data_IF_160314363896
#
_entry.id   IF_160314363896
#
_cell.length_a   1.000
_cell.length_b   1.000
_cell.length_c   1.000
_cell.angle_alpha   90.00
_cell.angle_beta   90.00
_cell.angle_gamma   90.00
#
_symmetry.space_group_name_H-M   'P 1'
#
loop_
_entity.id
_entity.type
_entity.pdbx_description
1 polymer ?
#
# COMPACT_ATOMS: atom_id res chain seq x y z
N UNK A 1 26.02 -52.80 7.46
CA UNK A 1 26.96 -52.15 7.07
C UNK A 1 26.64 -52.28 5.50
N UNK A 2 24.91 -52.88 4.95
CA UNK A 2 24.83 -52.71 3.81
C UNK A 2 22.85 -52.21 3.44
N UNK A 3 22.35 -51.80 4.21
CA UNK A 3 21.35 -51.92 4.64
C UNK A 3 20.78 -50.09 4.71
N UNK A 4 21.90 -49.21 4.96
CA UNK A 4 21.66 -48.01 5.36
C UNK A 4 21.88 -47.29 3.64
N UNK A 5 22.65 -47.85 2.47
CA UNK A 5 22.63 -47.50 1.18
C UNK A 5 22.12 -47.35 0.18
N UNK A 6 21.08 -48.39 0.34
CA UNK A 6 19.69 -48.77 -0.48
C UNK A 6 18.30 -47.62 -0.02
N UNK A 7 18.55 -47.01 1.04
CA UNK A 7 17.48 -45.68 1.84
C UNK A 7 17.96 -44.57 0.86
N UNK A 8 19.10 -44.05 0.52
CA UNK A 8 19.60 -42.89 0.23
C UNK A 8 19.76 -43.13 -1.29
N UNK A 9 20.19 -44.14 -1.95
CA UNK A 9 19.83 -44.37 -4.14
C UNK A 9 18.38 -44.28 -3.97
N UNK A 10 17.29 -44.33 -3.65
CA UNK A 10 15.96 -43.97 -3.81
C UNK A 10 15.15 -42.78 -3.06
N UNK A 11 15.94 -41.83 -2.85
CA UNK A 11 15.56 -40.50 -2.44
C UNK A 11 15.84 -39.77 -3.60
N UNK A 12 17.40 -39.77 -4.48
CA UNK A 12 18.00 -38.98 -5.13
C UNK A 12 17.23 -39.44 -6.06
N UNK A 13 16.71 -40.25 -6.77
CA UNK A 13 15.55 -40.67 -7.84
C UNK A 13 14.10 -39.92 -8.29
N UNK A 14 14.11 -39.16 -6.81
CA UNK A 14 12.50 -38.58 -6.88
C UNK A 14 13.06 -36.85 -6.77
N UNK A 15 14.23 -36.77 -6.87
CA UNK A 15 14.51 -35.30 -6.45
C UNK A 15 14.87 -34.97 -8.36
N UNK A 16 14.84 -35.54 -8.80
CA UNK A 16 15.92 -35.02 -10.63
C UNK A 16 14.05 -35.26 -11.20
N UNK A 17 13.05 -35.80 -10.78
CA UNK A 17 11.96 -35.72 -11.16
C UNK A 17 10.77 -34.94 -11.39
N UNK A 18 10.87 -34.09 -10.04
CA UNK A 18 9.71 -32.73 -9.99
C UNK A 18 10.63 -31.66 -10.62
N UNK A 19 11.68 -31.41 -11.19
CA UNK A 19 12.23 -30.76 -12.45
C UNK A 19 12.13 -30.60 -13.38
N UNK A 20 11.40 -31.33 -14.09
CA UNK A 20 11.17 -31.23 -15.89
C UNK A 20 9.63 -31.59 -15.78
N UNK A 21 9.00 -30.83 -14.75
CA UNK A 21 7.16 -30.80 -15.14
C UNK A 21 7.24 -29.48 -16.22
N UNK A 22 7.76 -29.45 -17.38
CA UNK A 22 7.44 -28.91 -18.15
C UNK A 22 7.49 -27.45 -18.20
N UNK A 23 8.36 -26.63 -19.33
CA UNK A 23 8.87 -25.03 -19.38
C UNK A 23 7.20 -24.58 -19.87
N UNK A 24 5.70 -24.90 -19.23
CA UNK A 24 5.03 -24.29 -20.08
C UNK A 24 5.18 -22.73 -18.87
N UNK A 25 5.72 -22.03 -19.75
CA UNK A 25 5.79 -20.63 -19.55
C UNK A 25 3.90 -19.93 -18.74
N UNK A 26 3.76 -20.43 -17.62
CA UNK A 26 1.88 -20.23 -17.44
C UNK A 26 1.57 -18.32 -17.17
N UNK A 27 1.59 -18.44 -18.63
CA UNK A 27 0.94 -17.07 -19.15
C UNK A 27 0.15 -16.01 -17.80
N UNK A 28 0.51 -15.34 -17.08
CA UNK A 28 -0.39 -14.64 -16.40
C UNK A 28 -1.14 -13.96 -16.66
N UNK A 29 -2.36 -14.06 -16.54
CA UNK A 29 -3.27 -13.34 -17.36
C UNK A 29 -2.65 -11.98 -17.07
N UNK A 30 -2.86 -11.58 -18.35
CA UNK A 30 -1.90 -9.69 -18.58
C UNK A 30 -3.42 -9.05 -18.62
N UNK A 31 -2.69 -7.61 -18.07
CA UNK A 31 -3.65 -6.51 -17.84
C UNK A 31 -4.18 -5.86 -18.90
N UNK A 32 -5.49 -5.60 -19.00
CA UNK A 32 -5.55 -4.86 -20.13
C UNK A 32 -5.05 -3.51 -20.47
N UNK A 33 -5.27 -2.74 -21.67
CA UNK A 33 -4.54 -1.56 -21.49
C UNK A 33 -5.41 -0.59 -20.72
N UNK A 34 -4.70 0.48 -20.17
CA UNK A 34 -5.31 1.32 -19.24
C UNK A 34 -5.56 0.74 -17.42
N UNK A 35 -4.97 -0.41 -17.50
CA UNK A 35 -5.17 -1.08 -16.42
C UNK A 35 -4.24 -0.90 -15.21
N UNK A 36 -4.42 -1.17 -13.93
CA UNK A 36 -3.58 -0.79 -12.94
C UNK A 36 -2.72 -1.65 -12.58
N UNK A 37 -1.60 -1.62 -12.65
CA UNK A 37 -0.43 -2.37 -12.66
C UNK A 37 0.71 -2.42 -11.59
N UNK A 38 0.48 -1.07 -10.61
CA UNK A 38 0.88 -0.63 -8.94
C UNK A 38 1.38 -2.11 -8.49
N UNK A 39 2.93 -2.24 -8.73
CA UNK A 39 3.85 -2.58 -8.53
C UNK A 39 4.52 -4.01 -9.22
N UNK A 40 4.12 -3.88 -10.51
CA UNK A 40 4.69 -4.74 -11.64
C UNK A 40 5.16 -4.15 -12.47
N UNK A 41 6.23 -2.75 -12.06
CA UNK A 41 6.92 -1.91 -12.90
C UNK A 41 8.15 -2.33 -13.52
N UNK A 42 7.84 -2.49 -14.99
CA UNK A 42 9.54 -3.28 -15.11
C UNK A 42 8.97 -4.99 -15.71
N UNK A 43 7.73 -5.56 -15.19
CA UNK A 43 7.30 -7.14 -15.70
C UNK A 43 6.52 -6.68 -16.58
N UNK A 44 6.14 -7.77 -17.68
CA UNK A 44 5.48 -8.55 -18.75
C UNK A 44 3.91 -8.27 -17.99
N UNK A 45 3.49 -7.22 -17.04
CA UNK A 45 1.91 -7.51 -16.62
C UNK A 45 1.20 -6.50 -17.43
N UNK A 46 1.20 -5.70 -18.61
CA UNK A 46 0.38 -5.12 -19.20
C UNK A 46 0.50 -5.92 -20.51
N UNK A 47 -0.87 -5.83 -20.94
CA UNK A 47 -0.91 -6.23 -22.43
C UNK A 47 -0.35 -6.19 -23.40
N UNK A 48 0.11 -6.87 -24.17
CA UNK A 48 1.27 -5.29 -25.56
C UNK A 48 1.63 -4.16 -24.98
N UNK A 49 1.72 -3.98 -23.69
CA UNK A 49 2.63 -2.68 -23.20
C UNK A 49 3.57 -3.09 -21.83
N UNK A 50 3.03 -1.74 -21.73
CA UNK A 50 4.40 -1.63 -20.46
C UNK A 50 3.76 -0.33 -19.48
N UNK A 51 4.13 -1.27 -17.87
CA UNK A 51 3.52 -0.50 -16.75
C UNK A 51 4.31 0.81 -16.12
N UNK A 52 3.75 2.04 -16.92
CA UNK A 52 4.18 3.34 -16.91
C UNK A 52 3.53 3.64 -15.52
N UNK A 53 4.22 5.01 -14.40
CA UNK A 53 3.34 4.86 -13.48
C UNK A 53 2.40 4.52 -13.29
N UNK A 54 2.67 2.84 -13.09
CA UNK A 54 1.01 2.07 -11.86
C UNK A 54 0.37 2.27 -13.09
N UNK A 55 0.06 2.49 -14.85
CA UNK A 55 -1.06 2.15 -15.10
C UNK A 55 -0.20 1.86 -16.87
N UNK A 56 -0.82 0.48 -17.17
CA UNK A 56 -0.67 -0.12 -18.64
C UNK A 56 -0.81 0.50 -19.28
N UNK A 57 0.22 1.31 -20.33
CA UNK A 57 0.99 1.99 -21.30
C UNK A 57 0.35 1.12 -22.79
N UNK A 58 0.00 0.96 -24.20
CA UNK A 58 -0.20 0.35 -25.36
C UNK A 58 1.50 0.76 -25.72
N UNK A 59 2.05 -0.32 -26.19
CA UNK A 59 3.83 0.02 -26.62
C UNK A 59 3.32 0.39 -27.95
N UNK A 60 4.05 1.35 -28.20
CA UNK A 60 4.27 1.99 -28.98
C UNK A 60 5.82 1.57 -29.40
N UNK A 61 5.92 0.55 -30.34
CA UNK A 61 7.14 0.05 -31.08
C UNK A 61 8.34 1.46 -31.45
N UNK A 62 9.31 1.69 -29.98
CA UNK A 62 10.30 2.62 -30.15
C UNK A 62 11.42 1.86 -31.02
N UNK A 63 11.76 2.08 -32.14
CA UNK A 63 12.58 2.13 -32.91
C UNK A 63 13.59 3.01 -32.11
N UNK A 64 14.52 2.13 -31.89
CA UNK A 64 16.03 2.70 -31.24
C UNK A 64 16.58 3.79 -32.39
N UNK A 65 16.62 5.21 -31.94
CA UNK A 65 17.75 5.70 -32.55
C UNK A 65 18.24 6.46 -31.44
N UNK A 66 19.39 5.60 -30.99
CA UNK A 66 20.42 6.46 -30.36
C UNK A 66 21.26 7.35 -30.85
N UNK A 67 21.20 8.89 -31.01
CA UNK A 67 22.27 9.55 -31.06
C UNK A 67 22.96 10.87 -30.13
N UNK A 68 23.83 9.89 -29.23
CA UNK A 68 24.59 10.65 -28.17
C UNK A 68 25.08 12.13 -28.96
N UNK A 69 24.58 13.19 -28.34
CA UNK A 69 25.25 14.36 -28.60
C UNK A 69 25.47 15.47 -27.71
N UNK A 70 25.47 15.49 -26.45
CA UNK A 70 25.75 16.90 -25.81
C UNK A 70 27.61 17.34 -26.81
N UNK A 71 28.26 18.56 -25.98
CA UNK A 71 27.36 19.80 -25.97
C UNK A 71 27.29 21.12 -26.85
N UNK A 72 27.03 21.99 -26.75
CA UNK A 72 27.70 23.45 -26.77
C UNK A 72 26.45 24.47 -26.45
N UNK A 73 26.99 25.24 -25.26
CA UNK A 73 26.46 26.55 -24.63
C UNK A 73 26.53 27.66 -25.76
N UNK A 74 24.83 28.70 -25.49
CA UNK A 74 25.69 30.42 -25.39
C UNK A 74 24.35 30.74 -24.62
N UNK A 75 24.58 32.07 -23.98
CA UNK A 75 23.74 33.33 -23.52
C UNK A 75 22.81 33.02 -22.98
N UNK A 76 23.14 33.65 -21.30
CA UNK A 76 22.40 34.37 -20.18
C UNK A 76 20.93 34.76 -20.68
N UNK A 77 19.64 35.17 -20.74
CA UNK A 77 18.91 36.00 -20.56
C UNK A 77 18.10 35.63 -19.09
N UNK A 78 18.15 37.31 -18.66
CA UNK A 78 17.51 37.32 -17.03
C UNK A 78 16.58 38.51 -17.09
N UNK A 79 15.48 38.03 -16.81
CA UNK A 79 14.16 39.09 -16.53
C UNK A 79 13.71 38.67 -15.05
N UNK A 80 14.23 39.59 -14.84
CA UNK A 80 13.71 40.13 -13.34
C UNK A 80 12.46 40.61 -13.33
N UNK A 81 11.53 40.78 -12.42
CA UNK A 81 10.26 41.53 -12.26
C UNK A 81 9.42 41.33 -10.98
N UNK A 82 10.38 41.51 -9.88
CA UNK A 82 9.77 42.28 -8.93
C UNK A 82 8.41 42.63 -8.41
N UNK A 83 8.62 42.37 -7.24
CA UNK A 83 7.06 42.49 -6.51
C UNK A 83 6.37 43.98 -6.94
N UNK A 84 4.91 43.40 -6.73
CA UNK A 84 4.29 44.68 -5.80
C UNK A 84 2.99 44.63 -4.98
N UNK A 85 3.50 44.45 -3.95
CA UNK A 85 2.42 44.37 -2.60
C UNK A 85 2.07 45.97 -2.64
N UNK A 86 0.42 45.61 -2.40
CA UNK A 86 -0.26 47.20 -1.40
C UNK A 86 -1.92 46.30 -1.86
N UNK A 87 -2.64 47.30 -1.41
CA UNK A 87 -3.24 47.19 0.28
C UNK A 87 -4.89 46.60 0.01
N UNK A 88 -4.87 45.93 0.98
CA UNK A 88 -6.47 46.26 2.02
C UNK A 88 -7.76 46.91 1.73
N UNK A 89 -8.70 46.10 1.00
CA UNK A 89 -10.19 46.34 0.70
C UNK A 89 -10.89 45.99 1.80
N UNK A 90 -11.25 46.84 2.83
CA UNK A 90 -11.94 45.97 4.18
C UNK A 90 -13.74 45.83 3.81
N UNK A 91 -14.41 44.76 3.56
CA UNK A 91 -15.62 44.62 3.61
C UNK A 91 -15.95 43.51 4.30
N UNK A 92 -16.80 43.52 5.67
CA UNK A 92 -18.13 43.30 6.11
C UNK A 92 -18.14 41.58 6.65
N UNK A 93 -17.80 42.30 8.23
CA UNK A 93 -18.54 41.07 9.21
C UNK A 93 -19.78 40.38 9.03
N UNK A 94 -19.94 39.86 8.21
CA UNK A 94 -21.17 38.90 8.74
C UNK A 94 -21.01 37.61 9.38
N UNK A 95 -21.48 37.93 10.37
CA UNK A 95 -21.73 36.41 11.39
C UNK A 95 -22.72 35.69 10.89
N UNK A 96 -22.38 34.59 10.84
CA UNK A 96 -22.96 33.35 10.76
C UNK A 96 -23.81 33.23 11.91
N UNK A 97 -24.73 33.36 13.01
CA UNK A 97 -25.62 32.59 14.33
C UNK A 97 -25.03 31.30 14.44
N UNK A 98 -24.38 31.28 15.27
CA UNK A 98 -23.87 30.02 16.09
C UNK A 98 -25.09 29.08 16.18
N UNK A 99 -25.22 28.04 15.20
CA UNK A 99 -25.83 27.03 14.96
C UNK A 99 -25.24 26.26 16.02
N UNK A 100 -25.90 25.65 17.34
CA UNK A 100 -25.73 24.97 18.61
C UNK A 100 -25.58 23.67 17.29
N UNK A 101 -23.95 22.85 17.45
CA UNK A 101 -23.62 21.94 16.76
C UNK A 101 -24.27 20.78 17.81
N UNK A 102 -25.45 20.47 17.00
CA UNK A 102 -25.88 18.95 17.55
C UNK A 102 -24.66 18.10 16.82
N UNK A 103 -24.81 16.66 17.69
CA UNK A 103 -23.65 15.78 16.98
C UNK A 103 -24.24 15.07 15.70
N UNK A 104 -23.44 16.04 15.09
CA UNK A 104 -23.73 14.94 13.55
C UNK A 104 -22.88 13.55 13.49
N UNK A 105 -24.20 12.77 13.62
CA UNK A 105 -23.47 11.38 12.89
C UNK A 105 -22.59 11.37 11.96
N UNK A 106 -21.28 10.90 12.01
CA UNK A 106 -20.34 10.95 10.98
C UNK A 106 -20.94 10.42 8.96
N UNK A 107 -20.34 11.61 8.16
CA UNK A 107 -21.02 11.24 6.85
C UNK A 107 -20.79 9.74 6.65
N UNK A 108 -21.39 9.40 5.55
CA UNK A 108 -21.09 7.43 5.50
C UNK A 108 -19.20 7.19 4.98
N UNK A 109 -19.06 7.14 5.26
CA UNK A 109 -17.25 6.61 4.86
C UNK A 109 -17.12 6.56 3.24
N UNK A 110 -16.20 7.53 2.78
CA UNK A 110 -15.79 7.50 1.25
C UNK A 110 -15.61 5.75 1.16
N UNK A 111 -16.05 4.95 -0.41
CA UNK A 111 -15.53 4.13 -0.43
C UNK A 111 -13.80 4.06 -1.00
N UNK A 112 -13.34 3.23 -1.01
CA UNK A 112 -11.98 3.35 -1.16
C UNK A 112 -11.04 1.86 -1.19
N UNK A 113 -10.77 1.27 -2.41
CA UNK A 113 -10.21 0.07 -1.97
C UNK A 113 -8.63 0.01 -1.38
N UNK A 114 -8.08 1.23 -0.96
CA UNK A 114 -7.14 1.73 -0.03
C UNK A 114 -7.08 1.71 0.96
N UNK A 115 -8.54 1.87 1.35
CA UNK A 115 -8.41 2.31 3.04
C UNK A 115 -8.08 1.24 4.14
N UNK A 116 -7.01 1.23 4.73
CA UNK A 116 -6.09 0.98 5.57
C UNK A 116 -5.98 1.44 6.76
N UNK A 117 -5.86 0.87 8.13
CA UNK A 117 -4.95 1.42 8.93
C UNK A 117 -3.66 1.38 8.99
N UNK A 118 -2.74 1.79 9.69
CA UNK A 118 -1.05 1.88 9.63
C UNK A 118 -0.78 1.45 10.78
N UNK A 119 -1.52 1.14 12.04
CA UNK A 119 -1.24 0.41 13.40
C UNK A 119 -2.44 -0.47 13.90
N UNK A 120 -2.04 -1.74 14.28
CA UNK A 120 -3.32 -2.34 14.89
C UNK A 120 -3.71 -1.78 16.01
N UNK A 121 -3.06 -0.69 16.87
CA UNK A 121 -3.81 0.13 17.92
C UNK A 121 -5.22 0.72 17.47
N UNK A 122 -5.13 0.99 16.44
CA UNK A 122 -6.48 2.09 15.83
C UNK A 122 -7.29 1.93 15.81
N UNK A 123 -8.06 1.07 16.03
CA UNK A 123 -9.24 0.45 16.35
C UNK A 123 -9.67 0.28 17.77
N UNK A 124 -8.17 0.37 18.85
CA UNK A 124 -8.38 1.00 20.00
C UNK A 124 -8.70 2.20 20.29
N UNK A 125 -8.23 3.25 19.94
CA UNK A 125 -7.82 4.26 20.00
C UNK A 125 -9.23 5.24 19.30
N UNK A 126 -9.59 4.39 18.41
CA UNK A 126 -11.22 4.95 17.75
C UNK A 126 -12.30 5.41 19.10
N UNK A 127 -11.85 3.65 19.26
CA UNK A 127 -13.02 3.53 20.36
C UNK A 127 -12.61 4.26 22.17
N UNK A 128 -11.37 5.14 22.05
CA UNK A 128 -11.54 5.84 23.36
C UNK A 128 -11.71 7.29 22.44
N UNK A 129 -12.58 7.63 21.70
CA UNK A 129 -11.84 8.99 21.08
C UNK A 129 -10.81 9.69 20.46
N UNK A 130 -9.90 8.95 20.12
CA UNK A 130 -8.98 9.58 19.64
C UNK A 130 -9.18 10.32 18.26
N UNK A 131 -9.82 9.94 17.48
CA UNK A 131 -10.28 10.37 15.85
C UNK A 131 -10.91 11.36 16.19
N UNK A 132 -11.30 12.39 17.75
CA UNK A 132 -11.82 13.82 17.96
C UNK A 132 -10.32 13.98 18.67
N UNK A 133 -9.90 13.23 19.27
CA UNK A 133 -8.53 14.14 20.44
C UNK A 133 -7.55 14.30 19.60
N UNK A 134 -6.79 13.66 18.71
CA UNK A 134 -5.77 13.33 18.06
C UNK A 134 -6.25 13.30 16.35
N UNK A 135 -7.21 14.06 15.92
CA UNK A 135 -7.42 13.91 14.33
C UNK A 135 -6.34 13.99 13.86
N UNK A 136 -5.05 15.02 14.04
CA UNK A 136 -4.34 14.55 12.29
C UNK A 136 -3.39 13.23 13.28
N UNK A 137 -2.96 12.58 14.15
CA UNK A 137 -2.40 11.31 13.69
C UNK A 137 -3.26 10.15 13.34
N UNK A 138 -4.85 10.22 13.97
CA UNK A 138 -5.89 9.29 13.03
C UNK A 138 -6.31 9.55 12.02
N UNK A 139 -6.28 10.64 11.42
CA UNK A 139 -6.54 10.97 10.08
C UNK A 139 -5.83 10.33 9.36
N UNK A 140 -4.35 10.52 9.58
CA UNK A 140 -3.25 9.92 8.74
C UNK A 140 -3.33 8.64 8.95
N UNK A 141 -3.00 7.83 10.06
CA UNK A 141 -2.83 6.71 9.90
C UNK A 141 -3.96 5.45 10.63
N UNK A 142 -5.25 6.02 10.95
CA UNK A 142 -6.18 5.28 11.62
C UNK A 142 -7.02 5.64 10.72
N UNK A 143 -7.08 5.80 9.62
CA UNK A 143 -8.35 6.35 8.52
C UNK A 143 -9.80 5.22 8.38
N UNK A 144 -9.31 4.03 8.75
CA UNK A 144 -10.54 3.08 8.84
C UNK A 144 -11.12 2.99 9.96
N UNK A 145 -10.74 3.05 11.13
CA UNK A 145 -11.25 3.24 12.60
C UNK A 145 -12.19 4.48 12.71
N UNK A 146 -11.66 5.22 12.00
CA UNK A 146 -11.98 6.58 12.58
C UNK A 146 -13.24 6.87 11.40
N UNK A 147 -13.37 6.07 10.10
CA UNK A 147 -14.47 6.00 9.32
C UNK A 147 -14.39 7.02 8.08
N UNK A 148 -13.24 7.57 7.91
CA UNK A 148 -13.09 8.45 6.83
C UNK A 148 -12.94 7.53 5.87
N UNK A 149 -12.36 6.53 5.43
CA UNK A 149 -13.13 5.37 4.41
C UNK A 149 -13.74 4.30 4.52
N UNK A 150 -14.09 3.37 3.75
CA UNK A 150 -14.21 1.94 3.93
C UNK A 150 -13.60 1.41 3.08
N UNK A 151 -13.23 -0.04 2.89
CA UNK A 151 -13.00 -0.62 1.91
C UNK A 151 -13.97 -1.71 1.41
N UNK A 152 -14.37 -1.67 0.51
CA UNK A 152 -15.61 -2.62 0.29
C UNK A 152 -15.44 -4.06 -0.27
N UNK A 153 -13.59 -4.54 -0.10
CA UNK A 153 -13.57 -5.90 -0.57
C UNK A 153 -12.97 -6.16 1.44
N UNK A 154 -13.17 -5.77 2.48
CA UNK A 154 -12.48 -6.45 3.73
C UNK A 154 -13.54 -5.64 4.25
N UNK A 155 -14.73 -6.93 4.25
CA UNK A 155 -15.49 -6.67 5.48
C UNK A 155 -15.68 -8.06 6.59
N UNK A 156 -14.57 -8.33 6.26
CA UNK A 156 -14.19 -9.62 6.93
C UNK A 156 -14.12 -9.27 8.60
N UNK A 157 -14.17 -10.19 9.71
CA UNK A 157 -14.00 -9.83 11.12
C UNK A 157 -12.98 -11.10 11.32
N UNK A 158 -12.39 -10.86 12.39
CA UNK A 158 -11.49 -11.12 12.87
C UNK A 158 -9.95 -11.33 11.99
N UNK A 159 -9.34 -12.30 12.60
CA UNK A 159 -8.22 -13.00 11.73
C UNK A 159 -8.02 -13.07 10.28
N UNK A 160 -7.44 -12.12 9.26
CA UNK A 160 -7.46 -12.44 7.84
C UNK A 160 -6.19 -11.47 7.36
N UNK A 161 -5.54 -11.57 6.08
CA UNK A 161 -4.92 -10.81 5.48
C UNK A 161 -6.07 -9.25 4.83
N UNK A 162 -5.71 -8.77 5.21
CA UNK A 162 -6.66 -7.62 4.51
C UNK A 162 -5.92 -6.81 3.07
N UNK A 163 -4.73 -7.27 2.44
CA UNK A 163 -4.55 -6.66 1.55
C UNK A 163 -3.87 -7.89 1.07
N UNK A 164 -4.37 -7.77 -0.88
CA UNK A 164 -3.53 -8.74 -1.72
C UNK A 164 -1.99 -9.50 -1.53
N UNK A 165 -1.32 -8.40 -1.26
CA UNK A 165 0.50 -8.51 -1.31
C UNK A 165 0.99 -9.12 0.31
N UNK A 166 0.32 -9.50 0.93
CA UNK A 166 0.78 -10.08 2.50
C UNK A 166 1.77 -11.19 2.18
N UNK A 167 0.80 -12.54 1.37
CA UNK A 167 2.10 -13.02 0.98
C UNK A 167 3.36 -13.08 0.28
N UNK A 168 3.37 -12.24 -0.80
CA UNK A 168 4.85 -11.29 -1.14
C UNK A 168 5.58 -10.04 -0.17
N UNK A 169 4.96 -9.40 0.34
CA UNK A 169 5.78 -8.86 1.63
C UNK A 169 6.35 -10.02 2.58
N UNK A 170 5.71 -10.79 3.12
CA UNK A 170 6.06 -12.16 3.98
C UNK A 170 7.62 -12.27 3.34
N UNK A 171 7.37 -12.85 2.20
CA UNK A 171 8.69 -13.27 1.66
C UNK A 171 9.95 -12.66 1.57
N UNK A 172 9.75 -10.90 1.85
CA UNK A 172 10.18 -10.01 1.81
C UNK A 172 10.96 -9.03 3.72
N UNK A 173 10.48 -10.82 4.72
CA UNK A 173 10.68 -10.19 5.79
C UNK A 173 9.99 -9.03 6.48
N UNK A 174 8.95 -8.36 5.56
CA UNK A 174 7.89 -7.27 6.16
C UNK A 174 7.45 -7.39 7.61
N UNK A 175 7.15 -9.21 8.17
CA UNK A 175 6.23 -9.49 9.19
C UNK A 175 7.15 -8.92 10.38
N UNK A 176 9.00 -8.70 10.16
CA UNK A 176 9.78 -8.54 11.07
C UNK A 176 9.84 -6.72 10.94
N UNK A 177 10.19 -6.26 9.48
CA UNK A 177 10.57 -4.93 9.47
C UNK A 177 9.81 -3.92 9.22
N UNK A 178 8.26 -4.35 9.00
CA UNK A 178 7.03 -3.21 9.22
C UNK A 178 6.16 -3.92 9.67
N UNK A 179 6.50 -4.43 11.15
CA UNK A 179 6.21 -5.58 12.18
C UNK A 179 4.35 -4.51 11.91
N UNK A 180 4.31 -2.88 12.28
CA UNK A 180 2.93 -2.46 12.55
C UNK A 180 1.94 -2.57 11.51
N UNK A 181 2.39 -1.72 10.11
CA UNK A 181 1.51 -2.11 9.34
C UNK A 181 1.33 -3.19 8.66
N UNK A 182 2.16 -4.38 8.91
CA UNK A 182 2.02 -6.13 9.10
C UNK A 182 0.81 -6.91 9.80
N UNK A 183 0.62 -5.86 11.04
CA UNK A 183 0.48 -6.62 12.21
C UNK A 183 -1.10 -5.96 12.25
N UNK A 184 -1.33 -4.99 11.14
CA UNK A 184 -3.01 -4.26 11.07
C UNK A 184 -3.18 -5.14 9.56
N UNK A 185 -2.59 -4.90 9.07
CA UNK A 185 -2.98 -5.46 7.69
C UNK A 185 -2.82 -7.08 6.99
N UNK A 186 -1.82 -7.63 7.51
CA UNK A 186 -1.00 -9.29 7.26
C UNK A 186 -1.45 -10.36 8.24
N UNK A 187 -2.28 -10.62 8.85
CA UNK A 187 -2.22 -10.91 10.51
C UNK A 187 -2.40 -13.06 10.41
N UNK A 188 -3.12 -13.26 9.11
CA UNK A 188 -2.55 -14.58 8.88
C UNK A 188 -1.53 -14.82 8.34
N UNK A 189 -0.80 -14.21 7.15
CA UNK A 189 0.28 -14.68 6.88
C UNK A 189 1.00 -14.38 7.23
N UNK A 190 1.30 -13.23 8.45
CA UNK A 190 2.29 -13.37 9.72
C UNK A 190 2.29 -13.62 10.65
N UNK A 191 1.34 -14.96 10.79
CA UNK A 191 0.96 -15.96 12.20
C UNK A 191 0.50 -15.64 13.06
N UNK A 192 -0.37 -14.43 13.56
CA UNK A 192 -0.70 -13.77 14.49
C UNK A 192 -2.38 -14.08 14.73
N UNK A 193 -2.85 -14.61 13.98
CA UNK A 193 -4.43 -15.38 14.49
C UNK A 193 -4.46 -16.02 16.22
N UNK A 194 -3.38 -16.42 16.08
CA UNK A 194 -3.62 -17.11 17.74
C UNK A 194 -3.25 -15.88 18.72
N UNK A 195 -3.43 -14.35 18.27
CA UNK A 195 -3.72 -12.92 19.43
C UNK A 195 -4.92 -12.60 19.10
N UNK A 196 -5.59 -12.11 20.24
CA UNK A 196 -6.39 -11.20 19.90
C UNK A 196 -6.13 -9.74 19.89
N UNK A 197 -7.20 -8.78 19.60
CA UNK A 197 -6.33 -7.45 18.72
C UNK A 197 -6.00 -6.95 19.59
N UNK A 198 -6.35 -6.29 20.86
CA UNK A 198 -5.28 -6.20 21.86
C UNK A 198 -4.15 -6.92 22.31
N UNK A 199 -3.82 -8.20 22.43
CA UNK A 199 -3.15 -8.48 22.78
C UNK A 199 -1.60 -8.30 21.49
N UNK A 200 -2.06 -8.18 20.22
CA UNK A 200 -1.37 -7.37 18.91
C UNK A 200 -0.97 -6.50 18.83
N UNK A 201 -1.90 -5.46 19.06
CA UNK A 201 -1.67 -4.09 19.20
C UNK A 201 -0.86 -4.12 20.54
N UNK A 202 -0.78 -4.90 21.85
CA UNK A 202 0.19 -4.40 22.63
C UNK A 202 1.64 -5.16 22.24
N UNK A 203 1.49 -6.22 21.78
CA UNK A 203 3.03 -6.89 21.47
C UNK A 203 3.27 -6.33 20.63
N UNK A 204 3.02 -5.42 19.56
CA UNK A 204 3.49 -4.64 18.35
C UNK A 204 3.56 -3.64 17.93
N UNK A 205 2.96 -2.43 19.13
CA UNK A 205 3.06 -1.00 19.08
C UNK A 205 4.55 -1.00 20.03
N UNK A 206 4.92 -0.69 19.63
CA UNK A 206 6.42 0.41 20.16
C UNK A 206 5.71 1.10 20.54
N UNK A 207 5.64 1.44 21.72
CA UNK A 207 4.71 2.60 22.61
C UNK A 207 4.88 3.55 21.83
N UNK A 208 4.06 4.17 21.08
CA UNK A 208 4.11 5.51 20.22
C UNK A 208 3.62 6.68 21.16
N UNK A 209 4.27 6.62 22.24
CA UNK A 209 3.67 7.67 23.28
C UNK A 209 4.94 7.85 24.05
N UNK A 210 6.52 8.45 23.47
CA UNK A 210 7.54 9.21 23.80
C UNK A 210 7.36 10.66 23.64
#
# INVERSE_FOLDING_TARGET
MRREQLVHDKIQTVAHHICSVTHVKRQLPQIKPNGLCRGFEGFDACWQGSCVASWCRPGQQFQQQFTDQQPQTTAMQTVQQRNTMQPSQRFQTNTPRSQTAQPQMAPNPALNSNCYNDDPCCDSWARQGECRINLAYMNRYCRRSCRICANPTDNRMGCHDRHLSCAFWRAQNYCTRRRQWMAENCQATCGWCNMNPQQLCASVAFMSRA
#
